data_IF_034128595529
#
_entry.id   IF_034128595529
#
_cell.length_a   1.000
_cell.length_b   1.000
_cell.length_c   1.000
_cell.angle_alpha   90.00
_cell.angle_beta   90.00
_cell.angle_gamma   90.00
#
_symmetry.space_group_name_H-M   'P 1'
#
loop_
_entity.id
_entity.type
_entity.pdbx_description
1 polymer ?
#
# COMPACT_ATOMS: atom_id res chain seq x y z
N UNK A 1 -25.77 8.36 -21.58
CA UNK A 1 -26.31 8.70 -20.03
C UNK A 1 -25.25 8.23 -19.35
N UNK A 2 -25.05 8.74 -17.89
CA UNK A 2 -24.37 8.99 -16.44
C UNK A 2 -24.16 7.26 -16.06
N UNK A 3 -25.44 6.96 -16.69
CA UNK A 3 -25.07 4.96 -16.14
C UNK A 3 -24.43 4.44 -16.74
N UNK A 4 -24.11 4.99 -18.12
CA UNK A 4 -22.46 4.31 -18.94
C UNK A 4 -21.27 4.39 -18.44
N UNK A 5 -20.91 4.95 -17.34
CA UNK A 5 -19.76 4.96 -16.48
C UNK A 5 -19.76 3.78 -15.25
N UNK A 6 -18.79 3.62 -14.56
CA UNK A 6 -18.30 3.27 -13.22
C UNK A 6 -17.08 3.55 -12.67
N UNK A 7 -17.13 3.35 -11.37
CA UNK A 7 -15.77 4.06 -10.62
C UNK A 7 -14.89 2.56 -10.43
N UNK A 8 -14.03 2.47 -10.67
CA UNK A 8 -12.97 1.15 -10.43
C UNK A 8 -12.00 2.09 -9.40
N UNK A 9 -12.14 0.92 -8.17
CA UNK A 9 -11.05 1.32 -7.18
C UNK A 9 -10.08 0.28 -7.20
N UNK A 10 -8.86 -0.19 -7.00
CA UNK A 10 -8.18 -0.62 -6.87
C UNK A 10 -6.61 -0.58 -5.74
N UNK A 11 -6.70 -1.70 -4.95
CA UNK A 11 -5.35 -1.31 -4.37
C UNK A 11 -3.91 -0.71 -4.92
N UNK A 12 -3.62 0.04 -4.26
CA UNK A 12 -2.17 0.89 -4.21
C UNK A 12 -0.67 -0.28 -4.55
N UNK A 13 -1.12 -1.94 -4.14
CA UNK A 13 -0.08 -2.29 -4.46
C UNK A 13 -0.78 -4.12 -5.14
N UNK A 14 -0.07 -5.00 -5.71
CA UNK A 14 -0.74 -6.30 -6.50
C UNK A 14 -0.95 -6.71 -5.17
N UNK A 15 -1.98 -8.15 -4.85
CA UNK A 15 -2.80 -8.89 -3.65
C UNK A 15 -0.73 -9.32 -3.64
N UNK A 16 -0.25 -9.93 -4.65
CA UNK A 16 0.99 -10.77 -4.10
C UNK A 16 1.40 -10.30 -3.11
N UNK A 17 1.76 -9.07 -3.00
CA UNK A 17 2.61 -8.14 -1.75
C UNK A 17 2.21 -8.46 -0.58
N UNK A 18 0.70 -8.85 -0.40
CA UNK A 18 0.30 -9.65 0.72
C UNK A 18 0.37 -10.85 1.11
N UNK A 19 0.64 -11.96 0.13
CA UNK A 19 0.75 -13.35 -0.32
C UNK A 19 2.11 -13.71 0.21
N UNK A 20 3.49 -12.82 -0.53
CA UNK A 20 4.41 -13.22 0.00
C UNK A 20 4.87 -12.34 1.68
N UNK A 21 3.75 -11.35 2.03
CA UNK A 21 4.38 -11.14 3.33
C UNK A 21 3.62 -11.86 4.21
N UNK A 22 2.50 -12.48 4.02
CA UNK A 22 1.54 -13.12 4.96
C UNK A 22 2.46 -14.72 5.19
N UNK A 23 3.20 -15.16 4.22
CA UNK A 23 4.14 -16.01 4.18
C UNK A 23 5.48 -16.38 5.02
N UNK A 24 5.69 -14.62 6.09
CA UNK A 24 7.09 -14.42 6.14
C UNK A 24 6.86 -14.07 8.30
N UNK A 25 7.88 -14.76 8.32
CA UNK A 25 8.05 -14.50 10.02
C UNK A 25 9.22 -14.06 10.55
N UNK A 26 9.19 -13.55 11.77
CA UNK A 26 10.53 -12.69 12.49
C UNK A 26 11.15 -12.03 11.62
N UNK A 27 12.62 -12.41 11.34
CA UNK A 27 13.51 -11.37 10.68
C UNK A 27 13.45 -11.68 9.19
N UNK A 28 12.53 -12.46 8.77
CA UNK A 28 12.33 -12.31 6.81
C UNK A 28 11.29 -10.99 6.63
N UNK A 29 10.31 -11.18 7.85
CA UNK A 29 9.30 -10.39 7.26
C UNK A 29 9.71 -8.87 7.60
N UNK A 30 10.65 -8.64 8.72
CA UNK A 30 11.37 -7.53 8.84
C UNK A 30 12.13 -6.90 7.66
N UNK A 31 13.19 -8.24 7.27
CA UNK A 31 13.95 -7.60 5.76
C UNK A 31 13.18 -7.33 4.38
N UNK A 32 12.11 -7.98 4.64
CA UNK A 32 10.74 -7.37 3.62
C UNK A 32 10.30 -6.07 3.54
N UNK A 33 9.97 -6.15 4.49
CA UNK A 33 9.75 -4.58 5.22
C UNK A 33 10.53 -3.68 4.72
N UNK A 34 12.22 -3.56 5.34
CA UNK A 34 12.94 -2.98 4.79
C UNK A 34 13.24 -2.72 3.48
N UNK A 35 12.90 -3.97 2.30
CA UNK A 35 12.98 -3.92 0.79
C UNK A 35 12.08 -2.96 0.68
N UNK A 36 10.68 -3.24 0.72
CA UNK A 36 9.56 -2.49 0.72
C UNK A 36 9.43 -0.76 0.63
N UNK A 37 10.23 -0.69 1.53
CA UNK A 37 10.24 0.75 2.42
C UNK A 37 11.30 1.59 1.48
N UNK A 38 11.99 0.83 0.23
CA UNK A 38 12.64 1.55 0.01
C UNK A 38 12.02 2.15 -1.77
N UNK A 39 10.63 1.28 -1.82
CA UNK A 39 9.62 1.93 -2.54
C UNK A 39 9.55 3.37 -1.78
N UNK A 40 9.50 4.63 -2.69
CA UNK A 40 8.75 5.99 -2.76
C UNK A 40 7.28 5.82 -2.78
N UNK A 41 6.80 5.37 -3.66
CA UNK A 41 4.88 4.95 -2.89
C UNK A 41 4.76 4.50 -2.25
N UNK A 42 5.42 3.50 -1.27
CA UNK A 42 5.32 2.88 -0.24
C UNK A 42 5.10 4.35 0.43
N UNK A 43 6.36 4.85 0.81
CA UNK A 43 6.53 5.39 1.88
C UNK A 43 5.63 6.84 1.57
N UNK A 44 5.52 7.38 0.64
CA UNK A 44 4.73 8.19 0.37
C UNK A 44 2.84 7.81 1.05
N UNK A 45 2.56 6.96 0.60
CA UNK A 45 1.63 5.98 1.14
C UNK A 45 1.11 6.76 2.73
N UNK A 46 2.66 5.88 3.27
CA UNK A 46 2.55 5.73 4.41
C UNK A 46 2.34 7.03 5.14
N UNK A 47 3.38 7.96 4.75
CA UNK A 47 3.39 9.40 4.91
C UNK A 47 2.39 9.92 5.28
N UNK A 48 1.21 10.44 3.59
CA UNK A 48 0.15 10.61 4.01
C UNK A 48 -0.89 10.30 4.68
N UNK A 49 -0.68 8.64 4.98
CA UNK A 49 -1.62 8.73 6.16
C UNK A 49 -1.37 7.96 7.41
N UNK A 50 -0.27 8.56 8.17
CA UNK A 50 -0.10 8.88 9.42
C UNK A 50 1.66 9.18 9.18
N UNK A 51 1.86 10.17 9.25
CA UNK A 51 3.21 11.19 9.21
C UNK A 51 4.30 10.58 10.54
N UNK A 52 3.59 10.14 11.76
CA UNK A 52 4.38 9.74 13.10
C UNK A 52 4.98 8.44 12.26
N UNK A 53 4.13 7.81 12.38
CA UNK A 53 4.60 6.10 11.70
C UNK A 53 5.77 6.62 10.56
N UNK A 54 5.22 7.11 9.49
CA UNK A 54 6.48 7.45 8.79
C UNK A 54 7.59 7.83 9.66
N UNK A 55 7.91 8.99 10.45
CA UNK A 55 8.53 9.47 10.75
C UNK A 55 9.59 8.53 12.07
N UNK A 56 8.86 7.44 12.46
CA UNK A 56 9.30 6.32 12.87
C UNK A 56 10.28 5.42 12.63
N UNK A 57 9.61 5.37 11.37
CA UNK A 57 10.19 4.25 10.21
C UNK A 57 11.24 4.57 9.68
N UNK A 58 11.42 5.77 8.78
CA UNK A 58 12.54 6.14 8.84
C UNK A 58 13.81 6.33 9.93
N UNK A 59 13.66 5.97 10.98
CA UNK A 59 14.65 5.95 11.97
C UNK A 59 14.57 4.71 12.48
N UNK A 60 14.41 3.75 11.96
CA UNK A 60 13.84 2.26 12.84
C UNK A 60 15.22 2.04 12.56
N UNK A 61 16.09 1.60 11.78
CA UNK A 61 17.50 0.90 11.87
C UNK A 61 18.16 1.27 13.31
N UNK A 62 17.67 2.87 13.95
CA UNK A 62 18.59 2.80 15.12
C UNK A 62 18.05 2.33 16.16
N UNK A 63 17.00 1.28 16.36
CA UNK A 63 16.26 0.98 17.59
C UNK A 63 16.68 -0.56 17.52
N UNK A 64 17.71 -0.23 18.92
CA UNK A 64 17.70 -2.05 19.30
C UNK A 64 16.55 -2.62 19.31
N UNK A 65 16.73 -4.15 19.30
CA UNK A 65 16.19 -4.84 19.49
C UNK A 65 14.82 -5.30 20.51
N UNK A 66 13.73 -4.19 20.20
CA UNK A 66 12.83 -3.74 21.53
C UNK A 66 11.03 -3.92 21.14
N UNK A 67 10.12 -4.00 22.08
CA UNK A 67 8.98 -4.02 22.20
C UNK A 67 8.48 -3.16 21.34
N UNK A 68 9.01 -1.75 21.10
CA UNK A 68 8.96 -0.24 20.44
C UNK A 68 8.91 -1.03 19.04
N UNK A 69 10.08 -1.17 18.96
CA UNK A 69 10.58 -2.33 17.46
C UNK A 69 9.18 -2.90 16.93
N UNK A 70 9.42 -3.83 17.74
CA UNK A 70 8.34 -4.75 17.11
C UNK A 70 6.78 -4.37 16.93
N UNK A 71 6.37 -3.32 17.76
CA UNK A 71 4.92 -2.28 17.89
C UNK A 71 5.05 -1.65 16.24
N UNK A 72 6.27 -1.06 16.00
CA UNK A 72 6.34 0.31 14.98
C UNK A 72 6.16 -1.08 13.33
N UNK A 73 6.89 -2.18 13.22
CA UNK A 73 6.63 -3.07 12.14
C UNK A 73 5.20 -3.40 11.94
N UNK A 74 4.47 -3.77 13.44
CA UNK A 74 3.32 -4.40 13.16
C UNK A 74 2.62 -3.44 12.66
N UNK A 75 3.00 -1.94 12.83
CA UNK A 75 2.14 -0.92 12.20
C UNK A 75 2.32 -0.98 11.35
N UNK A 76 3.37 -1.04 10.43
CA UNK A 76 3.80 -0.67 9.00
C UNK A 76 3.13 -2.04 8.20
N UNK A 77 2.97 -3.14 8.55
CA UNK A 77 2.79 -4.63 7.91
C UNK A 77 0.86 -4.17 8.19
N UNK A 78 0.13 -3.81 8.93
CA UNK A 78 -1.16 -3.49 8.73
C UNK A 78 -1.41 -2.30 7.31
N UNK A 79 -0.40 -1.34 7.39
CA UNK A 79 -0.20 -0.45 5.88
C UNK A 79 0.05 -1.18 4.71
N UNK A 80 0.57 -1.81 4.52
CA UNK A 80 0.79 -2.63 3.43
C UNK A 80 -0.06 -3.82 3.05
N UNK A 81 -0.44 -4.14 4.01
CA UNK A 81 -1.41 -5.44 4.08
C UNK A 81 -2.54 -4.72 3.75
N UNK A 82 -2.91 -3.35 4.10
CA UNK A 82 -4.11 -2.40 3.60
C UNK A 82 -3.90 -2.07 1.84
N UNK A 83 -2.68 -1.50 1.77
CA UNK A 83 -2.33 -0.95 0.25
C UNK A 83 -2.77 -2.12 -0.82
N UNK A 84 -2.22 -3.14 -0.21
CA UNK A 84 -2.55 -5.17 -1.20
C UNK A 84 -3.81 -5.61 -0.89
N UNK A 85 -4.65 -5.39 -0.19
CA UNK A 85 -5.90 -6.07 0.13
C UNK A 85 -7.57 -5.24 -0.03
N UNK A 86 -7.05 -4.11 0.14
CA UNK A 86 -8.57 -2.73 0.35
C UNK A 86 -8.41 -2.10 -0.48
N UNK A 87 -9.37 -2.24 -1.64
CA UNK A 87 -9.72 -1.19 -2.50
C UNK A 87 -10.56 -0.01 -1.88
N UNK A 88 -10.30 0.59 -0.94
CA UNK A 88 -11.20 1.92 0.31
C UNK A 88 -10.31 2.97 0.06
N UNK A 89 -10.45 3.89 -0.23
CA UNK A 89 -9.30 5.42 -0.25
C UNK A 89 -9.56 5.78 0.92
N UNK A 90 -8.33 6.04 1.16
CA UNK A 90 -7.78 6.11 2.34
C UNK A 90 -6.57 6.59 2.56
N UNK A 91 -5.98 8.35 2.12
CA UNK A 91 -4.90 8.52 2.00
C UNK A 91 -4.54 8.40 0.18
N UNK A 92 -3.12 7.99 0.01
CA UNK A 92 -2.77 7.42 -1.14
C UNK A 92 -3.28 5.60 -1.33
N UNK A 93 -3.45 4.89 -0.43
CA UNK A 93 -3.38 3.43 -0.28
C UNK A 93 -3.83 2.73 -1.37
N UNK A 94 -4.71 3.49 -2.45
CA UNK A 94 -5.71 2.58 -3.45
C UNK A 94 -5.96 3.79 -4.79
N UNK A 95 -6.04 3.34 -5.76
CA UNK A 95 -6.07 4.06 -7.24
C UNK A 95 -8.07 4.39 -7.05
N UNK A 96 -8.55 5.26 -8.03
CA UNK A 96 -9.28 5.35 -8.65
C UNK A 96 -9.71 6.35 -9.46
N UNK A 97 -10.52 5.27 -10.62
CA UNK A 97 -10.69 5.74 -12.32
C UNK A 97 -11.75 5.47 -12.47
N UNK A 98 -12.39 5.54 -13.92
CA UNK A 98 -13.15 5.84 -14.15
C UNK A 98 -13.16 4.99 -15.81
N UNK A 99 -14.51 3.89 -15.69
CA UNK A 99 -14.10 3.17 -16.42
C UNK A 99 -15.64 3.50 -17.15
N UNK A 100 -16.05 2.60 -18.37
CA UNK A 100 -17.02 2.78 -19.75
C UNK A 100 -17.62 1.83 -19.55
N UNK A 101 -18.99 1.04 -19.65
CA UNK A 101 -19.57 0.04 -19.68
C UNK A 101 -20.09 0.12 -21.47
N UNK A 102 -19.74 -1.13 -21.63
CA UNK A 102 -19.61 -1.72 -23.36
C UNK A 102 -19.27 -3.19 -23.22
N UNK A 103 -19.57 -3.24 -24.95
CA UNK A 103 -19.82 -5.46 -25.83
C UNK A 103 -18.52 -5.53 -25.36
N UNK A 104 -17.32 -5.36 -25.31
CA UNK A 104 -16.09 -6.10 -24.74
C UNK A 104 -15.53 -5.35 -23.49
N UNK A 105 -15.14 -6.30 -22.88
CA UNK A 105 -14.17 -6.09 -21.33
C UNK A 105 -12.66 -5.84 -21.93
N UNK A 106 -12.52 -4.43 -21.42
CA UNK A 106 -10.89 -4.13 -21.50
C UNK A 106 -10.55 -3.31 -20.43
N UNK A 107 -9.84 -3.66 -19.91
CA UNK A 107 -9.29 -3.45 -18.50
C UNK A 107 -8.10 -3.24 -18.05
N UNK A 108 -7.53 -2.07 -18.14
CA UNK A 108 -5.70 -1.80 -18.29
C UNK A 108 -5.90 -1.35 -16.60
N UNK A 109 -4.85 -1.77 -15.41
CA UNK A 109 -4.74 -0.97 -14.38
C UNK A 109 -3.13 -0.45 -14.74
N UNK A 110 -3.66 0.72 -14.91
CA UNK A 110 -2.06 1.92 -15.01
C UNK A 110 -1.17 1.41 -13.79
N UNK A 111 0.29 1.43 -14.63
CA UNK A 111 1.28 1.53 -12.87
C UNK A 111 0.96 2.75 -12.38
N UNK A 112 1.13 2.61 -10.79
CA UNK A 112 0.25 3.28 -9.67
C UNK A 112 0.43 4.42 -9.95
N UNK A 113 2.11 4.89 -10.36
CA UNK A 113 2.66 6.48 -10.79
C UNK A 113 1.57 7.57 -11.91
N UNK A 114 0.48 6.08 -12.55
CA UNK A 114 -0.46 7.43 -12.94
C UNK A 114 -1.76 7.71 -12.69
N UNK A 115 -2.25 6.78 -11.07
CA UNK A 115 -3.20 7.26 -10.55
C UNK A 115 -3.58 9.06 -9.84
N UNK A 116 -4.77 9.37 -10.49
CA UNK A 116 -4.78 10.79 -9.78
C UNK A 116 -4.76 10.98 -8.59
N UNK A 117 -4.18 11.46 -7.73
CA UNK A 117 -3.74 11.23 -6.21
C UNK A 117 -4.78 12.77 -6.23
N UNK A 118 -6.10 12.96 -5.02
CA UNK A 118 -6.83 13.71 -4.77
C UNK A 118 -6.05 14.72 -3.70
#
# INVERSE_FOLDING_TARGET
>A
SLLDYFMLRSPLMPFQVYSEMSSLEGEQAEEQLFQLMKNREIREAIYVSSPSLYHSLIKLEKFSDSPKKNQLIKSALKYLIRMSTRPTPFGLCSGVEAGRIGDKTDLVIPDNRQFKKR
#
